data_IF_992669335039
#
_entry.id   IF_992669335039
#
_cell.length_a   1.000
_cell.length_b   1.000
_cell.length_c   1.000
_cell.angle_alpha   90.00
_cell.angle_beta   90.00
_cell.angle_gamma   90.00
#
_symmetry.space_group_name_H-M   'P 1'
#
loop_
_entity.id
_entity.type
_entity.pdbx_description
1 polymer ?
#
# COMPACT_ATOMS: atom_id res chain seq x y z
N UNK A 1 0.05 24.79 -11.21
CA UNK A 1 -1.33 25.09 -12.73
C UNK A 1 -2.66 24.31 -12.48
N UNK A 2 -3.49 24.99 -12.64
CA UNK A 2 -4.61 24.00 -13.01
C UNK A 2 -4.96 23.15 -14.27
N UNK A 3 -5.53 21.86 -13.48
CA UNK A 3 -5.24 20.33 -14.30
C UNK A 3 -6.12 20.79 -15.33
N UNK A 4 -5.57 20.16 -16.55
CA UNK A 4 -6.80 20.19 -17.86
C UNK A 4 -6.77 18.61 -18.22
N UNK A 5 -7.31 18.22 -17.13
CA UNK A 5 -8.06 16.63 -17.00
C UNK A 5 -9.28 16.53 -17.31
N UNK A 6 -9.72 16.10 -18.42
CA UNK A 6 -10.81 15.88 -19.04
C UNK A 6 -11.25 16.59 -20.31
N UNK A 7 -10.66 16.44 -21.27
CA UNK A 7 -10.74 16.58 -23.13
C UNK A 7 -9.77 15.88 -23.58
N UNK A 8 -9.08 15.02 -23.74
CA UNK A 8 -8.38 14.46 -25.00
C UNK A 8 -8.20 12.90 -24.90
N UNK A 9 -9.36 12.29 -25.90
CA UNK A 9 -9.12 10.66 -26.13
C UNK A 9 -7.93 10.20 -26.16
N UNK A 10 -7.27 10.31 -24.91
CA UNK A 10 -5.92 9.23 -24.86
C UNK A 10 -6.43 7.64 -25.01
N UNK A 11 -5.37 7.12 -26.00
CA UNK A 11 -6.15 5.47 -26.02
C UNK A 11 -5.42 5.46 -24.54
N UNK A 12 -5.99 4.82 -23.95
CA UNK A 12 -5.68 3.70 -22.08
C UNK A 12 -4.65 3.55 -23.04
N UNK A 13 -3.35 3.27 -21.70
CA UNK A 13 -2.08 2.60 -22.25
C UNK A 13 -2.21 0.86 -21.86
N UNK A 14 -3.37 0.94 -20.70
CA UNK A 14 -3.46 -0.46 -19.56
C UNK A 14 -3.43 -1.27 -20.83
N UNK A 15 -2.88 -2.71 -20.82
CA UNK A 15 -2.86 -3.98 -21.17
C UNK A 15 -3.40 -5.12 -20.44
N UNK A 16 -3.50 -5.05 -19.40
CA UNK A 16 -4.10 -6.16 -18.51
C UNK A 16 -5.51 -6.23 -18.75
N UNK A 17 -5.98 -7.66 -18.72
CA UNK A 17 -6.99 -8.54 -19.39
C UNK A 17 -8.33 -7.68 -18.72
N UNK A 18 -8.29 -7.69 -17.49
CA UNK A 18 -9.31 -6.47 -16.62
C UNK A 18 -8.34 -6.03 -15.93
N UNK A 19 -9.28 -4.46 -15.91
CA UNK A 19 -8.84 -3.54 -15.74
C UNK A 19 -9.99 -2.45 -15.05
N UNK A 20 -9.75 -1.42 -13.66
CA UNK A 20 -10.62 -0.42 -13.38
C UNK A 20 -11.27 0.85 -14.53
N UNK A 21 -12.57 1.19 -14.29
CA UNK A 21 -12.78 2.20 -14.43
C UNK A 21 -13.74 3.09 -13.18
N UNK A 22 -12.99 4.11 -12.98
CA UNK A 22 -13.23 5.22 -11.63
C UNK A 22 -14.54 6.01 -12.42
N UNK A 23 -16.18 6.71 -11.63
CA UNK A 23 -16.25 7.65 -11.96
C UNK A 23 -16.09 8.41 -10.73
N UNK A 24 -15.99 9.37 -10.72
CA UNK A 24 -15.87 10.41 -9.94
C UNK A 24 -17.59 11.04 -9.32
N UNK A 25 -17.64 11.33 -7.86
CA UNK A 25 -18.82 12.32 -7.76
C UNK A 25 -18.43 13.95 -8.19
N UNK A 26 -19.30 14.67 -8.67
CA UNK A 26 -19.02 16.04 -9.20
C UNK A 26 -18.38 17.23 -8.26
N UNK A 27 -18.29 17.18 -7.32
CA UNK A 27 -17.69 17.71 -6.45
C UNK A 27 -15.82 16.69 -5.44
N UNK A 28 -15.96 16.00 -5.96
CA UNK A 28 -15.00 14.63 -5.34
C UNK A 28 -14.07 14.04 -6.58
N UNK A 29 -14.01 15.35 -7.15
CA UNK A 29 -13.05 14.34 -8.42
C UNK A 29 -11.87 15.10 -8.40
N UNK A 30 -10.21 14.74 -9.09
CA UNK A 30 -9.40 15.02 -9.35
C UNK A 30 -9.05 16.19 -9.78
N UNK A 31 -10.39 16.41 -10.92
CA UNK A 31 -10.22 18.06 -11.33
C UNK A 31 -10.45 19.05 -10.40
N UNK A 32 -11.36 18.71 -8.97
CA UNK A 32 -11.54 19.78 -8.37
C UNK A 32 -11.75 19.58 -7.37
N UNK A 33 -11.46 18.58 -6.14
CA UNK A 33 -10.90 18.86 -4.92
C UNK A 33 -8.94 18.63 -5.19
N UNK A 34 -8.48 19.61 -4.86
CA UNK A 34 -7.15 19.86 -4.57
C UNK A 34 -6.27 18.57 -3.63
N UNK A 35 -7.29 18.57 -2.85
CA UNK A 35 -5.95 17.53 -1.98
C UNK A 35 -6.40 16.15 -2.43
N UNK A 36 -7.24 15.85 -3.54
CA UNK A 36 -6.88 14.34 -4.35
C UNK A 36 -6.37 14.58 -5.09
N UNK A 37 -6.07 15.37 -5.70
CA UNK A 37 -5.21 16.14 -7.00
C UNK A 37 -3.62 15.62 -6.37
N UNK A 38 -3.37 16.86 -5.39
CA UNK A 38 -1.80 16.90 -4.83
C UNK A 38 -1.34 14.98 -4.53
N UNK A 39 -2.49 14.22 -4.05
CA UNK A 39 -2.79 13.20 -3.45
C UNK A 39 -2.25 12.24 -4.78
N UNK A 40 -2.73 12.11 -5.94
CA UNK A 40 -2.27 11.56 -6.93
C UNK A 40 -0.89 12.23 -7.56
N UNK A 41 -0.79 13.14 -7.76
CA UNK A 41 0.60 13.94 -7.76
C UNK A 41 1.56 13.38 -7.09
N UNK A 42 1.71 13.40 -5.55
CA UNK A 42 2.01 12.33 -4.72
C UNK A 42 2.84 10.84 -5.66
N UNK A 43 1.62 10.53 -5.36
CA UNK A 43 1.83 8.88 -5.76
C UNK A 43 2.50 8.34 -7.27
N UNK A 44 1.72 9.34 -8.41
CA UNK A 44 3.05 9.38 -9.05
C UNK A 44 4.52 10.05 -9.11
N UNK A 45 5.36 10.19 -8.15
CA UNK A 45 5.93 10.84 -8.01
C UNK A 45 6.78 9.66 -6.86
N UNK A 46 6.22 9.23 -6.22
CA UNK A 46 6.98 8.67 -4.99
C UNK A 46 6.31 7.31 -5.06
N UNK A 47 5.30 6.71 -5.25
CA UNK A 47 4.73 5.66 -4.73
C UNK A 47 4.60 4.40 -6.00
N UNK A 48 4.75 4.92 -7.28
CA UNK A 48 4.34 4.04 -8.30
C UNK A 48 5.38 4.00 -8.79
N UNK A 49 6.28 2.54 -9.55
CA UNK A 49 7.70 2.09 -9.69
C UNK A 49 7.73 3.00 -11.26
N UNK A 50 8.95 3.27 -11.64
CA UNK A 50 9.11 4.21 -12.69
C UNK A 50 8.74 3.19 -14.11
N UNK A 51 8.72 2.25 -13.88
CA UNK A 51 7.85 1.05 -14.78
C UNK A 51 6.28 1.09 -14.98
N UNK A 52 5.71 1.67 -14.00
CA UNK A 52 4.28 1.90 -14.01
C UNK A 52 3.31 3.11 -14.61
N UNK A 53 2.77 3.10 -14.93
CA UNK A 53 1.70 3.91 -15.61
C UNK A 53 1.41 4.87 -14.52
N UNK A 54 1.70 6.29 -14.73
CA UNK A 54 1.16 7.17 -14.28
C UNK A 54 -0.41 7.38 -14.14
N UNK A 55 -1.02 8.03 -13.27
CA UNK A 55 -2.50 7.94 -13.25
C UNK A 55 -2.71 9.34 -14.10
N UNK A 56 -1.97 10.22 -14.62
CA UNK A 56 -2.33 11.26 -15.16
C UNK A 56 -2.29 10.93 -16.54
N UNK A 57 -1.86 9.36 -17.05
CA UNK A 57 -1.62 8.92 -18.46
C UNK A 57 -3.12 8.30 -18.18
N UNK A 58 -3.56 7.54 -17.25
CA UNK A 58 -4.19 6.20 -17.45
C UNK A 58 -6.02 6.65 -17.11
N UNK A 59 -6.47 7.59 -15.67
CA UNK A 59 -7.45 7.92 -15.46
C UNK A 59 -8.47 8.24 -16.60
N UNK A 60 -9.29 7.86 -16.73
CA UNK A 60 -10.36 7.24 -15.57
C UNK A 60 -9.79 6.18 -15.75
N UNK A 61 -9.11 5.25 -16.29
CA UNK A 61 -8.60 4.12 -16.44
C UNK A 61 -7.90 3.36 -15.48
N UNK A 62 -7.65 2.43 -14.72
CA UNK A 62 -7.13 1.82 -13.17
C UNK A 62 -6.36 0.77 -13.27
N UNK A 63 -5.14 0.26 -13.49
CA UNK A 63 -5.19 -1.48 -13.09
C UNK A 63 -5.41 -1.67 -11.69
N UNK A 64 -5.60 -2.63 -11.27
CA UNK A 64 -5.96 -3.03 -9.71
C UNK A 64 -5.04 -2.25 -8.97
N UNK A 65 -3.98 -2.57 -8.56
CA UNK A 65 -2.40 -1.77 -8.33
C UNK A 65 -2.91 -0.73 -8.02
N UNK A 66 -3.23 0.04 -8.69
CA UNK A 66 -2.99 1.90 -8.91
C UNK A 66 -4.87 2.14 -8.08
N UNK A 67 -5.93 1.09 -8.62
CA UNK A 67 -6.85 1.20 -7.58
C UNK A 67 -6.91 0.98 -5.92
N UNK A 68 -5.92 -0.22 -5.75
CA UNK A 68 -5.57 -0.52 -4.29
C UNK A 68 -4.89 0.51 -3.96
N UNK A 69 -3.76 1.07 -4.37
CA UNK A 69 -2.73 2.37 -3.75
C UNK A 69 -3.57 3.82 -3.70
N UNK A 70 -4.18 3.76 -4.32
CA UNK A 70 -4.93 4.90 -4.74
C UNK A 70 -5.87 5.20 -3.91
N UNK A 71 -6.90 4.22 -3.44
CA UNK A 71 -7.66 3.93 -2.63
C UNK A 71 -7.52 3.78 -1.00
N UNK A 72 -6.53 2.95 -0.66
CA UNK A 72 -5.65 3.17 0.54
C UNK A 72 -5.29 4.42 1.21
N UNK A 73 -5.01 5.44 0.18
CA UNK A 73 -3.79 6.39 -0.01
C UNK A 73 -5.50 7.43 0.68
N UNK A 74 -6.53 7.54 -0.49
CA UNK A 74 -8.00 8.53 -0.16
C UNK A 74 -8.36 7.66 1.35
N UNK A 75 -7.93 6.46 2.16
CA UNK A 75 -8.67 6.10 3.29
C UNK A 75 -7.82 6.95 4.27
N UNK A 76 -6.38 6.90 3.93
CA UNK A 76 -5.83 7.75 4.72
C UNK A 76 -5.78 9.29 5.45
N UNK A 77 -5.98 9.57 4.11
CA UNK A 77 -6.21 11.23 3.89
C UNK A 77 -7.31 11.69 3.98
N UNK A 78 -8.43 10.88 3.84
CA UNK A 78 -10.14 11.16 4.52
C UNK A 78 -10.84 10.28 5.28
N UNK A 79 -11.51 10.91 6.20
CA UNK A 79 -12.52 10.44 7.25
C UNK A 79 -13.55 9.61 6.82
N UNK A 80 -13.83 9.88 5.23
CA UNK A 80 -15.05 8.92 4.29
C UNK A 80 -14.70 9.96 2.88
N UNK A 81 -14.56 8.84 2.02
CA UNK A 81 -14.93 9.44 0.58
C UNK A 81 -15.61 8.67 -0.19
N UNK A 82 -16.35 9.06 -1.14
CA UNK A 82 -17.19 8.60 -1.84
C UNK A 82 -17.29 8.60 -3.36
N UNK A 83 -16.70 7.50 -3.40
CA UNK A 83 -16.57 7.26 -5.44
C UNK A 83 -17.64 7.01 -5.95
N UNK A 84 -18.38 7.69 -7.14
CA UNK A 84 -19.79 7.92 -7.57
C UNK A 84 -19.85 6.12 -8.22
N UNK A 85 -18.93 5.69 -8.98
CA UNK A 85 -19.14 4.61 -9.12
C UNK A 85 -17.88 3.60 -9.34
N UNK A 86 -17.09 2.80 -9.69
CA UNK A 86 -16.00 1.43 -10.11
C UNK A 86 -16.54 0.79 -10.83
N UNK A 87 -15.96 0.01 -12.07
CA UNK A 87 -16.55 -0.57 -12.68
C UNK A 87 -15.51 -1.67 -13.55
N UNK A 88 -15.63 -2.59 -13.54
CA UNK A 88 -14.02 -3.43 -14.32
C UNK A 88 -14.48 -3.25 -15.10
N UNK A 89 -13.64 -3.73 -16.17
CA UNK A 89 -13.33 -2.86 -17.85
C UNK A 89 -12.75 -4.41 -18.54
N UNK A 90 -13.25 -4.39 -19.76
CA UNK A 90 -12.33 -5.60 -20.51
C UNK A 90 -11.97 -4.70 -21.49
N UNK A 91 -11.10 -5.28 -22.60
CA UNK A 91 -11.00 -4.42 -23.79
C UNK A 91 -11.26 -5.83 -24.56
N UNK A 92 -11.95 -5.66 -25.93
CA UNK A 92 -12.75 -6.18 -26.49
C UNK A 92 -12.59 -5.73 -28.05
N UNK A 93 -12.00 -6.06 -28.96
CA UNK A 93 -12.11 -5.42 -30.17
C UNK A 93 -11.67 -4.34 -30.53
N UNK A 94 -10.60 -4.25 -29.41
CA UNK A 94 -9.53 -3.13 -29.51
C UNK A 94 -10.07 -1.43 -28.78
N UNK A 95 -11.56 -2.08 -28.32
CA UNK A 95 -12.38 -0.75 -27.79
C UNK A 95 -11.77 -1.28 -26.13
N UNK A 96 -12.49 -0.53 -25.08
CA UNK A 96 -13.07 -0.63 -23.62
C UNK A 96 -14.47 -0.48 -23.48
N UNK A 97 -14.79 -1.81 -22.79
CA UNK A 97 -16.33 -2.13 -22.44
C UNK A 97 -16.30 -2.28 -20.99
N UNK A 98 -17.31 -1.76 -20.25
CA UNK A 98 -17.87 -2.47 -18.89
C UNK A 98 -18.87 -3.42 -19.14
N UNK A 99 -19.60 -3.64 -20.74
CA UNK A 99 -21.12 -4.27 -20.25
C UNK A 99 -20.62 -5.79 -19.89
N UNK A 100 -21.75 -6.46 -19.41
CA UNK A 100 -21.58 -7.52 -18.84
C UNK A 100 -20.66 -7.72 -17.51
N UNK A 101 -19.69 -6.34 -17.31
CA UNK A 101 -18.75 -6.40 -16.10
C UNK A 101 -19.57 -6.26 -14.86
N UNK A 102 -18.53 -6.42 -13.83
CA UNK A 102 -18.94 -6.10 -12.82
C UNK A 102 -18.51 -4.82 -12.21
N UNK A 103 -19.61 -4.23 -11.26
CA UNK A 103 -19.47 -2.67 -11.20
C UNK A 103 -19.80 -2.27 -9.17
N UNK A 104 -19.18 -1.51 -8.40
CA UNK A 104 -20.11 -0.74 -6.91
C UNK A 104 -20.19 0.43 -7.53
N UNK A 105 -21.44 1.00 -7.17
CA UNK A 105 -21.98 2.82 -7.78
C UNK A 105 -23.26 2.46 -6.43
N UNK A 106 -22.90 3.27 -5.02
CA UNK A 106 -21.34 3.80 -5.03
C UNK A 106 -20.36 2.82 -4.23
N UNK A 107 -19.33 3.16 -3.92
CA UNK A 107 -18.76 2.87 -3.23
C UNK A 107 -17.66 3.73 -2.58
N UNK A 108 -17.96 3.38 -0.98
CA UNK A 108 -17.64 4.05 0.44
C UNK A 108 -16.45 3.83 0.77
N UNK A 109 -15.51 4.57 0.52
CA UNK A 109 -13.98 4.14 1.22
C UNK A 109 -13.95 4.95 2.57
N UNK A 110 -14.42 4.10 3.50
CA UNK A 110 -13.93 4.46 5.00
C UNK A 110 -13.02 4.08 6.10
N UNK A 111 -12.75 3.80 7.60
CA UNK A 111 -11.82 3.24 7.99
C UNK A 111 -11.94 1.62 7.70
N UNK A 112 -13.65 1.11 7.53
CA UNK A 112 -13.94 0.04 7.43
C UNK A 112 -13.22 -0.61 5.75
N UNK A 113 -13.19 0.14 4.49
CA UNK A 113 -12.49 -0.59 3.49
C UNK A 113 -11.50 -0.70 3.75
N UNK A 114 -11.27 -2.52 3.36
CA UNK A 114 -10.09 -3.17 2.96
C UNK A 114 -8.91 -3.10 1.97
N UNK A 115 -9.63 -3.83 0.77
CA UNK A 115 -9.25 -3.95 -0.48
C UNK A 115 -10.84 -3.46 -1.32
N UNK A 116 -10.61 -3.63 -2.99
CA UNK A 116 -11.50 -3.53 -3.70
C UNK A 116 -12.43 -5.14 -4.10
N UNK A 117 -11.61 -6.19 -3.47
CA UNK A 117 -12.36 -7.21 -3.90
C UNK A 117 -13.78 -8.10 -3.19
N UNK A 118 -13.41 -7.20 -1.72
CA UNK A 118 -14.79 -7.28 -1.30
C UNK A 118 -16.20 -6.52 -1.82
N UNK A 119 -15.94 -4.90 -1.92
CA UNK A 119 -17.43 -4.47 -2.55
C UNK A 119 -18.19 -4.88 -3.69
N UNK A 120 -16.58 -5.47 -4.57
CA UNK A 120 -16.94 -6.34 -6.65
C UNK A 120 -17.54 -7.47 -5.92
N UNK A 121 -17.21 -8.26 -5.16
CA UNK A 121 -17.79 -9.53 -4.73
C UNK A 121 -19.33 -9.33 -4.00
N UNK A 122 -19.68 -8.40 -3.45
CA UNK A 122 -21.10 -7.89 -2.51
C UNK A 122 -21.48 -7.54 -3.51
N UNK A 123 -21.33 -6.55 -4.24
CA UNK A 123 -22.09 -5.80 -5.87
C UNK A 123 -22.51 -6.93 -6.67
N UNK A 124 -21.83 -8.31 -7.01
CA UNK A 124 -22.08 -9.17 -7.78
C UNK A 124 -23.33 -10.12 -7.57
N UNK A 125 -23.11 -10.06 -6.18
CA UNK A 125 -24.31 -10.98 -5.02
C UNK A 125 -25.62 -10.62 -4.98
N UNK A 126 -25.58 -9.23 -4.63
CA UNK A 126 -26.55 -8.60 -3.75
C UNK A 126 -27.67 -7.44 -5.06
N UNK A 127 -26.87 -7.07 -5.94
CA UNK A 127 -27.33 -6.13 -6.87
C UNK A 127 -28.35 -6.56 -7.85
N UNK A 128 -29.46 -6.36 -8.31
CA UNK A 128 -30.64 -6.35 -8.75
C UNK A 128 -29.84 -6.85 -10.21
N UNK A 129 -29.21 -6.14 -10.83
CA UNK A 129 -28.69 -6.20 -12.21
C UNK A 129 -28.05 -7.24 -12.46
N UNK A 130 -27.40 -8.02 -11.44
CA UNK A 130 -26.68 -9.20 -11.58
C UNK A 130 -27.68 -10.46 -11.03
N UNK A 131 -29.21 -10.50 -10.99
CA UNK A 131 -30.42 -11.46 -10.20
C UNK A 131 -29.96 -12.11 -11.95
N UNK A 132 -29.78 -12.01 -12.91
CA UNK A 132 -29.83 -13.03 -13.94
C UNK A 132 -28.92 -14.07 -14.27
N UNK A 133 -27.42 -14.11 -13.03
CA UNK A 133 -26.94 -15.18 -13.23
C UNK A 133 -26.90 -15.61 -12.22
N UNK A 134 -26.51 -17.02 -12.49
CA UNK A 134 -26.94 -18.18 -10.96
C UNK A 134 -25.59 -17.84 -10.10
N UNK A 135 -25.24 -18.29 -8.98
CA UNK A 135 -24.25 -18.00 -8.14
C UNK A 135 -22.93 -18.52 -8.71
N UNK A 136 -23.11 -19.74 -9.61
CA UNK A 136 -21.97 -20.25 -9.74
C UNK A 136 -22.04 -19.71 -11.16
N UNK A 137 -22.41 -18.93 -11.74
CA UNK A 137 -21.59 -18.16 -12.75
C UNK A 137 -21.24 -16.82 -12.32
N UNK A 138 -21.48 -16.33 -11.03
CA UNK A 138 -20.66 -15.61 -10.11
C UNK A 138 -19.49 -15.74 -9.73
N UNK A 139 -19.52 -16.77 -9.35
CA UNK A 139 -18.74 -17.54 -8.68
C UNK A 139 -17.30 -17.92 -9.34
N UNK A 140 -17.51 -18.42 -10.40
CA UNK A 140 -16.45 -18.92 -11.80
C UNK A 140 -16.41 -17.97 -12.31
N UNK A 141 -17.10 -16.55 -12.33
CA UNK A 141 -16.50 -15.38 -12.70
C UNK A 141 -15.46 -14.10 -12.19
N UNK A 142 -15.65 -15.02 -10.56
CA UNK A 142 -14.75 -14.17 -10.02
C UNK A 142 -12.92 -15.15 -10.31
N UNK A 143 -13.40 -16.56 -9.88
CA UNK A 143 -12.76 -17.27 -9.61
C UNK A 143 -11.69 -17.17 -10.79
N UNK A 144 -11.89 -17.74 -12.12
CA UNK A 144 -11.70 -18.01 -13.34
C UNK A 144 -10.97 -16.41 -14.30
N UNK A 145 -11.78 -15.13 -13.79
CA UNK A 145 -11.20 -13.76 -14.23
C UNK A 145 -10.68 -12.67 -13.43
N UNK A 146 -11.60 -12.44 -12.32
CA UNK A 146 -11.02 -11.33 -11.69
C UNK A 146 -10.11 -11.03 -10.46
N UNK A 147 -10.14 -12.82 -9.93
CA UNK A 147 -9.15 -13.11 -9.18
C UNK A 147 -7.81 -13.24 -9.83
N UNK A 148 -7.08 -14.16 -11.02
CA UNK A 148 -6.22 -13.82 -11.58
C UNK A 148 -5.81 -12.59 -12.45
N UNK A 149 -6.53 -11.92 -12.47
CA UNK A 149 -6.08 -10.48 -13.44
C UNK A 149 -5.75 -9.53 -11.70
N UNK A 150 -6.42 -9.65 -10.72
CA UNK A 150 -5.89 -8.91 -9.62
C UNK A 150 -4.86 -9.07 -9.25
N UNK A 151 -4.54 -10.75 -9.23
CA UNK A 151 -3.19 -11.49 -8.75
C UNK A 151 -2.20 -10.83 -9.50
N UNK A 152 -2.00 -10.93 -10.73
CA UNK A 152 -1.09 -10.80 -12.15
C UNK A 152 -1.24 -8.87 -11.83
N UNK A 153 -2.07 -8.14 -11.29
CA UNK A 153 -1.48 -6.81 -11.08
C UNK A 153 -1.00 -6.44 -10.12
N UNK A 154 -1.12 -7.15 -9.10
CA UNK A 154 -0.45 -6.91 -7.62
C UNK A 154 0.75 -7.59 -7.19
N UNK A 155 0.65 -8.68 -8.50
CA UNK A 155 2.23 -9.55 -7.78
C UNK A 155 1.83 -10.54 -6.46
N UNK A 156 0.39 -10.71 -6.01
CA UNK A 156 0.38 -11.56 -4.71
C UNK A 156 0.27 -12.76 -5.52
N UNK A 157 0.58 -14.13 -4.14
CA UNK A 157 0.15 -15.11 -4.51
C UNK A 157 -1.28 -15.64 -4.28
N UNK A 158 -1.47 -16.89 -4.90
CA UNK A 158 -2.81 -17.59 -4.78
C UNK A 158 -3.68 -17.46 -3.47
N UNK A 159 -2.51 -17.81 -2.69
CA UNK A 159 -2.94 -17.97 -0.90
C UNK A 159 -3.73 -16.54 -0.28
N UNK A 160 -2.80 -15.57 -0.69
CA UNK A 160 -3.56 -14.13 -0.42
C UNK A 160 -4.88 -13.64 -1.38
N UNK A 161 -5.75 -14.56 -1.74
CA UNK A 161 -6.90 -13.77 -2.36
C UNK A 161 -7.82 -14.44 -1.49
N UNK A 162 -8.76 -13.65 -1.28
CA UNK A 162 -10.36 -14.01 -0.46
C UNK A 162 -11.03 -15.10 -1.02
N UNK A 163 -11.68 -16.07 -0.58
CA UNK A 163 -12.42 -16.85 -0.95
C UNK A 163 -13.71 -15.92 -1.16
N UNK A 164 -14.23 -16.91 -2.57
CA UNK A 164 -15.73 -16.38 -2.79
C UNK A 164 -16.76 -16.48 -1.54
N UNK A 165 -17.67 -15.38 -1.91
CA UNK A 165 -18.58 -15.67 -0.64
C UNK A 165 -19.43 -17.41 -0.78
N UNK A 166 -19.59 -18.48 0.39
CA UNK A 166 -20.65 -19.12 0.33
C UNK A 166 -21.87 -19.09 -0.24
N UNK A 167 -22.82 -20.03 -0.50
CA UNK A 167 -23.96 -19.94 -0.79
C UNK A 167 -24.84 -19.44 0.59
N UNK A 168 -24.37 -20.39 1.20
CA UNK A 168 -24.93 -20.15 2.81
C UNK A 168 -25.13 -19.13 3.67
N UNK A 169 -23.68 -18.38 2.94
CA UNK A 169 -22.88 -17.18 3.62
C UNK A 169 -24.30 -15.97 3.25
N UNK A 170 -24.47 -16.01 1.95
CA UNK A 170 -25.38 -15.21 1.08
C UNK A 170 -26.48 -14.61 1.42
N UNK A 171 -27.16 -16.44 1.85
CA UNK A 171 -28.37 -16.43 2.06
C UNK A 171 -28.40 -16.41 3.98
N UNK A 172 -27.90 -16.50 4.62
CA UNK A 172 -27.63 -16.18 6.14
C UNK A 172 -27.46 -14.37 6.23
N UNK A 173 -26.76 -13.50 5.29
CA UNK A 173 -26.56 -12.41 5.09
C UNK A 173 -27.98 -11.75 4.67
N UNK A 174 -28.95 -12.26 3.91
CA UNK A 174 -30.11 -11.83 2.89
C UNK A 174 -31.29 -10.77 3.70
N UNK A 175 -30.88 -10.23 5.03
CA UNK A 175 -32.16 -9.51 5.31
C UNK A 175 -30.76 -8.14 5.72
N UNK A 176 -30.15 -7.41 4.83
CA UNK A 176 -29.75 -5.93 5.01
C UNK A 176 -30.80 -5.40 4.60
N UNK A 177 -31.46 -4.89 5.39
CA UNK A 177 -32.29 -3.29 4.94
C UNK A 177 -31.68 -2.47 4.64
N UNK A 178 -31.29 -2.24 3.31
CA UNK A 178 -31.23 -0.96 2.41
C UNK A 178 -31.53 0.40 3.57
N UNK A 179 -30.74 0.99 4.60
CA UNK A 179 -31.40 2.21 5.03
C UNK A 179 -31.70 3.26 3.93
N UNK A 180 -32.81 3.49 3.66
CA UNK A 180 -33.44 4.50 3.03
C UNK A 180 -33.44 5.24 4.33
N UNK A 181 -32.95 6.42 4.21
CA UNK A 181 -31.94 7.72 5.03
C UNK A 181 -33.70 8.12 5.38
N UNK A 182 -35.21 7.89 6.24
CA UNK A 182 -36.19 8.30 6.64
C UNK A 182 -35.57 9.01 8.16
N UNK A 183 -35.41 10.28 8.43
CA UNK A 183 -35.28 10.61 9.30
C UNK A 183 -36.83 10.79 10.49
N UNK A 184 -36.89 10.09 11.00
CA UNK A 184 -37.80 10.30 12.44
C UNK A 184 -37.83 9.47 13.48
N UNK A 185 -37.40 9.94 14.85
CA UNK A 185 -37.89 9.74 16.37
C UNK A 185 -38.23 8.70 16.69
N UNK A 186 -37.64 8.07 18.19
CA UNK A 186 -38.38 7.05 19.49
C UNK A 186 -39.43 6.73 19.07
N UNK A 187 -39.14 5.48 19.30
CA UNK A 187 -40.24 5.18 20.66
C UNK A 187 -40.13 3.43 20.82
N UNK A 188 -40.16 3.28 21.86
CA UNK A 188 -39.74 1.48 23.06
C UNK A 188 -40.67 0.65 22.12
N UNK A 189 -40.16 -0.95 22.23
CA UNK A 189 -40.50 -2.16 22.83
C UNK A 189 -41.89 -2.57 23.10
N UNK A 190 -41.85 -4.05 22.57
CA UNK A 190 -42.04 -5.11 23.63
C UNK A 190 -41.94 -6.10 22.93
N UNK A 191 -41.72 -7.06 23.80
CA UNK A 191 -41.31 -8.29 23.41
C UNK A 191 -42.28 -9.29 24.21
N UNK A 192 -42.74 -10.76 23.85
CA UNK A 192 -43.27 -11.48 24.54
C UNK A 192 -43.01 -12.71 23.78
N UNK A 193 -42.63 -14.25 24.84
CA UNK A 193 -42.24 -15.57 24.15
C UNK A 193 -43.74 -16.27 24.43
N UNK A 194 -43.49 -17.31 23.82
CA UNK A 194 -44.09 -18.62 24.71
C UNK A 194 -43.37 -19.89 23.93
N UNK A 195 -43.09 -20.57 25.14
CA UNK A 195 -42.39 -22.03 25.31
C UNK A 195 -42.41 -23.34 24.39
N UNK A 196 -41.49 -24.25 25.24
CA UNK A 196 -40.89 -25.68 24.64
C UNK A 196 -41.80 -27.20 24.76
N UNK A 197 -41.53 -27.84 24.43
CA UNK A 197 -40.82 -29.32 25.08
C UNK A 197 -39.77 -30.18 24.50
N UNK A 198 -39.21 -30.55 26.19
CA UNK A 198 -37.71 -30.50 26.08
C UNK A 198 -37.09 -32.00 25.51
N UNK A 199 -37.67 -32.93 25.01
CA UNK A 199 -36.85 -34.43 25.05
C UNK A 199 -36.13 -34.47 23.54
N UNK A 200 -36.04 -32.91 22.36
CA UNK A 200 -35.33 -33.18 21.34
C UNK A 200 -34.51 -31.96 21.74
N UNK A 201 -34.16 -31.84 22.71
CA UNK A 201 -33.11 -30.00 23.19
C UNK A 201 -32.14 -30.67 22.97
N UNK A 202 -31.75 -31.83 23.77
CA UNK A 202 -29.98 -32.49 23.81
C UNK A 202 -29.40 -32.94 22.22
N UNK A 203 -30.16 -33.33 21.44
CA UNK A 203 -29.70 -33.88 19.91
C UNK A 203 -29.81 -32.75 19.31
N UNK A 204 -30.34 -31.92 19.51
CA UNK A 204 -30.73 -30.25 18.82
C UNK A 204 -29.34 -29.72 19.25
N UNK A 205 -29.19 -29.27 21.01
CA UNK A 205 -27.77 -29.07 21.05
C UNK A 205 -26.65 -29.23 21.14
N UNK A 206 -26.59 -30.82 20.80
CA UNK A 206 -25.20 -31.33 20.26
C UNK A 206 -25.04 -31.03 18.79
N UNK A 207 -26.04 -31.12 17.99
CA UNK A 207 -25.74 -30.80 16.53
C UNK A 207 -25.55 -28.85 16.61
N UNK A 208 -26.62 -27.96 17.33
CA UNK A 208 -26.22 -26.19 17.45
C UNK A 208 -24.66 -26.38 18.04
N UNK A 209 -24.26 -26.81 18.96
CA UNK A 209 -22.80 -26.87 19.60
C UNK A 209 -21.72 -27.08 18.53
N UNK A 210 -21.77 -28.56 17.53
CA UNK A 210 -21.22 -28.76 17.06
C UNK A 210 -21.05 -28.12 15.38
N UNK A 211 -22.22 -27.12 15.68
CA UNK A 211 -22.31 -26.36 14.57
C UNK A 211 -21.44 -24.98 14.79
N UNK A 212 -22.05 -24.31 16.07
CA UNK A 212 -20.93 -23.26 16.38
C UNK A 212 -19.74 -23.54 16.65
N UNK A 213 -19.02 -24.53 16.95
CA UNK A 213 -17.61 -25.05 16.79
C UNK A 213 -17.52 -24.95 15.40
N UNK A 214 -17.64 -25.20 14.79
CA UNK A 214 -17.34 -25.26 12.90
C UNK A 214 -17.50 -24.05 12.51
N UNK A 215 -18.78 -23.61 13.02
CA UNK A 215 -18.41 -22.02 12.77
C UNK A 215 -17.58 -20.70 13.19
N UNK A 216 -17.40 -21.23 14.33
CA UNK A 216 -15.80 -19.90 14.82
C UNK A 216 -15.19 -20.54 14.12
N UNK A 217 -14.82 -22.06 13.71
CA UNK A 217 -13.30 -22.37 13.05
C UNK A 217 -13.47 -21.68 11.66
N UNK A 218 -14.28 -21.68 10.72
CA UNK A 218 -14.68 -21.19 9.63
C UNK A 218 -14.69 -19.31 9.85
N UNK A 219 -15.41 -18.91 10.93
CA UNK A 219 -14.43 -17.49 10.70
C UNK A 219 -13.59 -16.80 11.22
N UNK A 220 -12.88 -18.15 11.85
CA UNK A 220 -11.24 -17.84 12.16
C UNK A 220 -10.42 -17.89 11.11
N UNK A 221 -10.56 -18.91 10.19
CA UNK A 221 -9.76 -19.07 9.21
C UNK A 221 -10.05 -18.15 8.28
N UNK A 222 -11.29 -17.53 7.82
CA UNK A 222 -11.71 -16.73 6.26
C UNK A 222 -11.16 -15.35 7.54
N UNK A 223 -10.96 -14.94 8.61
CA UNK A 223 -10.52 -13.29 9.43
C UNK A 223 -8.66 -14.19 9.17
N UNK A 224 -8.18 -15.20 9.38
CA UNK A 224 -6.68 -15.45 9.35
C UNK A 224 -6.57 -15.13 7.51
N UNK A 225 -7.01 -15.76 6.83
CA UNK A 225 -6.71 -15.49 5.16
C UNK A 225 -6.89 -13.43 4.97
N UNK A 226 -8.04 -13.28 5.22
CA UNK A 226 -8.42 -11.73 4.85
C UNK A 226 -7.23 -11.01 6.17
N UNK A 227 -6.61 -11.21 7.11
CA UNK A 227 -5.65 -10.21 7.80
C UNK A 227 -3.81 -10.69 7.19
N UNK A 228 -3.93 -11.98 6.77
CA UNK A 228 -2.31 -12.33 5.68
C UNK A 228 -2.24 -11.15 4.42
N UNK A 229 -4.01 -11.05 3.71
CA UNK A 229 -4.31 -10.98 2.40
C UNK A 229 -3.99 -9.12 2.41
N UNK A 230 -4.29 -8.50 3.60
CA UNK A 230 -4.54 -7.47 4.14
C UNK A 230 -2.78 -6.50 4.92
N UNK A 231 -2.22 -7.78 5.38
CA UNK A 231 -0.59 -7.84 5.63
C UNK A 231 0.38 -7.34 4.62
N UNK A 232 -0.35 -8.23 3.49
CA UNK A 232 0.61 -8.47 2.67
C UNK A 232 0.44 -7.13 1.41
N UNK A 233 -0.45 -6.65 1.39
CA UNK A 233 -0.67 -5.34 0.35
C UNK A 233 -0.28 -4.24 1.45
N UNK A 234 -0.34 -3.88 2.34
CA UNK A 234 -0.02 -2.83 3.43
C UNK A 234 1.42 -3.36 3.82
N UNK A 235 2.08 -4.50 3.60
CA UNK A 235 3.55 -4.71 4.04
C UNK A 235 4.25 -3.96 2.82
N UNK A 236 3.67 -4.96 1.39
CA UNK A 236 3.87 -4.56 0.07
C UNK A 236 4.12 -2.52 -0.04
N UNK A 237 3.05 -2.55 0.36
CA UNK A 237 2.61 -0.30 0.12
C UNK A 237 3.79 0.24 0.92
N UNK A 238 3.77 -0.90 2.39
CA UNK A 238 5.23 -0.31 3.40
C UNK A 238 6.24 -0.13 2.55
N UNK A 239 6.62 -1.39 1.97
CA UNK A 239 7.84 -1.69 1.32
C UNK A 239 8.30 -0.89 0.45
N UNK A 240 7.13 -0.86 -0.63
CA UNK A 240 7.38 0.33 -1.83
C UNK A 240 7.57 1.45 -1.65
N UNK A 241 6.43 2.56 -0.06
CA UNK A 241 6.89 3.60 0.28
C UNK A 241 8.49 3.82 0.86
N UNK A 242 9.13 2.67 1.40
CA UNK A 242 10.26 2.39 1.91
C UNK A 242 11.20 2.89 0.72
N UNK A 243 11.26 2.12 0.02
CA UNK A 243 11.63 2.18 -1.20
C UNK A 243 11.92 3.04 -2.10
N UNK A 244 10.59 4.00 -2.32
CA UNK A 244 10.84 4.77 -2.99
C UNK A 244 10.97 6.19 -2.19
N UNK A 245 11.17 6.01 -0.89
CA UNK A 245 12.10 7.15 -0.15
C UNK A 245 13.30 7.30 -0.20
N UNK A 246 13.74 5.99 0.16
CA UNK A 246 15.21 5.25 -0.37
C UNK A 246 15.90 5.63 -1.60
N UNK A 247 15.05 5.35 -2.29
CA UNK A 247 15.36 5.40 -3.73
C UNK A 247 15.86 7.34 -4.28
N UNK A 248 14.81 8.02 -3.62
CA UNK A 248 14.51 9.30 -3.90
C UNK A 248 15.61 10.03 -3.04
N UNK A 249 16.11 9.85 -2.00
CA UNK A 249 16.80 10.25 -0.89
C UNK A 249 18.57 9.80 -0.98
N UNK A 250 18.64 8.31 -1.81
CA UNK A 250 20.09 7.97 -1.59
C UNK A 250 21.18 9.16 -2.32
N UNK A 251 20.64 9.62 -3.62
CA UNK A 251 21.61 10.31 -4.29
C UNK A 251 21.50 11.60 -3.33
N UNK A 252 20.90 12.20 -2.67
CA UNK A 252 21.24 13.09 -1.70
C UNK A 252 22.02 12.81 -0.47
N UNK A 253 21.65 11.80 0.57
CA UNK A 253 22.71 11.11 1.11
C UNK A 253 24.15 10.91 0.80
N UNK A 254 23.95 10.23 -0.91
CA UNK A 254 25.33 9.81 -1.07
C UNK A 254 26.35 11.29 -1.33
N UNK A 255 26.00 11.94 -1.77
CA UNK A 255 26.37 13.41 -2.00
C UNK A 255 26.26 14.08 -0.50
N UNK A 256 26.01 14.31 0.49
CA UNK A 256 26.23 14.42 1.68
C UNK A 256 27.58 14.15 2.40
N UNK A 257 27.24 12.71 2.25
CA UNK A 257 28.30 11.75 2.77
C UNK A 257 29.81 11.92 2.48
N UNK A 258 29.48 11.90 0.76
CA UNK A 258 31.18 12.68 0.11
C UNK A 258 31.27 14.30 0.43
N UNK A 259 30.59 14.90 0.80
CA UNK A 259 30.83 15.77 1.43
C UNK A 259 31.33 15.97 2.98
N UNK A 260 31.41 14.84 4.13
CA UNK A 260 31.06 14.84 5.52
C UNK A 260 32.84 13.97 5.32
N UNK A 261 33.02 13.05 4.18
CA UNK A 261 34.06 11.93 4.62
C UNK A 261 35.29 13.05 4.81
N UNK A 262 35.94 13.47 3.19
CA UNK A 262 36.99 14.80 3.42
C UNK A 262 37.37 15.45 5.28
N UNK A 263 36.35 16.09 5.57
CA UNK A 263 36.20 16.76 6.98
C UNK A 263 36.16 15.16 7.95
N UNK A 264 35.55 13.88 8.33
CA UNK A 264 35.93 13.67 8.96
C UNK A 264 37.15 13.08 8.71
N UNK A 265 38.32 12.43 7.46
CA UNK A 265 39.52 12.61 7.60
C UNK A 265 40.36 13.43 7.49
N UNK A 266 39.78 14.28 7.74
CA UNK A 266 40.67 15.58 7.89
C UNK A 266 41.67 16.23 9.28
N UNK A 267 41.52 15.18 10.26
CA UNK A 267 42.27 15.82 11.52
C UNK A 267 41.29 16.68 12.31
N UNK A 268 40.54 17.81 11.57
CA UNK A 268 39.91 18.95 11.92
C UNK A 268 38.74 18.74 12.13
N UNK A 269 38.66 18.82 13.71
CA UNK A 269 37.25 18.85 14.28
C UNK A 269 36.14 19.60 14.31
N UNK A 270 36.79 20.93 13.69
CA UNK A 270 35.79 22.41 13.40
C UNK A 270 35.05 21.81 12.12
N UNK A 271 35.81 21.63 11.40
CA UNK A 271 35.22 21.02 9.94
C UNK A 271 34.05 19.37 9.88
N UNK A 272 33.82 19.37 10.96
CA UNK A 272 32.60 18.65 11.55
C UNK A 272 31.32 18.98 11.93
N UNK A 273 30.97 20.30 12.31
CA UNK A 273 30.34 21.02 13.03
C UNK A 273 28.96 20.79 11.92
N UNK A 274 28.83 20.75 10.86
CA UNK A 274 28.36 21.24 10.16
C UNK A 274 27.17 19.67 9.83
N UNK A 275 28.06 18.88 10.24
CA UNK A 275 27.35 18.13 9.66
C UNK A 275 27.01 16.90 10.85
N UNK A 276 27.66 17.11 12.01
CA UNK A 276 27.10 16.39 13.33
C UNK A 276 26.00 16.39 14.36
N UNK A 277 24.95 15.81 14.24
CA UNK A 277 23.61 16.03 15.53
C UNK A 277 24.25 16.89 16.73
N UNK A 278 23.47 17.22 17.71
CA UNK A 278 23.65 17.92 18.87
C UNK A 278 23.40 16.83 19.89
N UNK A 279 23.34 15.44 19.57
CA UNK A 279 22.97 14.27 20.54
C UNK A 279 24.69 13.73 20.13
N UNK A 280 24.69 12.31 20.23
CA UNK A 280 25.93 11.57 20.50
C UNK A 280 27.19 11.78 19.64
N UNK A 281 26.66 12.53 18.20
CA UNK A 281 27.10 12.33 17.14
C UNK A 281 28.46 13.59 17.41
N UNK A 282 27.93 14.46 18.46
CA UNK A 282 29.20 15.66 18.47
C UNK A 282 30.24 15.08 19.03
N UNK A 283 30.05 14.28 19.44
CA UNK A 283 31.35 13.37 20.72
C UNK A 283 32.71 12.78 18.87
N UNK A 284 32.21 12.37 17.75
CA UNK A 284 32.44 11.61 16.44
C UNK A 284 33.89 12.62 16.78
N UNK A 285 35.25 11.81 16.79
CA UNK A 285 36.61 12.24 16.61
C UNK A 285 36.99 12.15 15.19
N UNK A 286 37.08 13.08 14.17
CA UNK A 286 37.78 12.86 13.08
C UNK A 286 38.81 12.32 12.82
N UNK A 287 39.32 11.38 12.07
CA UNK A 287 40.60 10.57 11.96
C UNK A 287 41.38 11.14 11.35
N UNK A 288 42.49 10.74 11.05
CA UNK A 288 43.79 11.54 10.04
C UNK A 288 44.03 10.41 8.41
N UNK A 289 43.94 10.85 7.31
CA UNK A 289 44.28 10.07 6.14
C UNK A 289 43.61 10.92 4.69
N UNK A 290 43.93 10.61 3.91
CA UNK A 290 43.39 11.18 2.30
C UNK A 290 42.81 10.22 1.60
N UNK A 291 41.79 10.72 1.38
CA UNK A 291 40.56 9.88 0.40
C UNK A 291 41.14 9.53 -1.15
N UNK A 292 41.30 8.47 -1.54
CA UNK A 292 41.67 8.12 -2.70
C UNK A 292 40.95 7.68 -3.76
N UNK A 293 39.51 7.01 -3.05
CA UNK A 293 38.44 6.58 -3.32
C UNK A 293 37.03 6.11 -2.68
N UNK A 294 36.23 6.66 -2.70
CA UNK A 294 34.51 6.68 -1.90
C UNK A 294 33.53 5.73 -3.20
N UNK A 295 33.11 4.82 -2.76
CA UNK A 295 32.74 3.86 -3.50
C UNK A 295 31.14 3.39 -2.39
N UNK A 296 29.68 3.92 -2.95
CA UNK A 296 28.90 3.64 -2.40
C UNK A 296 28.98 2.28 -2.33
N UNK A 297 28.41 1.23 -1.02
CA UNK A 297 28.36 -0.50 -1.28
C UNK A 297 26.63 -0.27 -0.75
N UNK A 298 26.37 0.60 0.17
CA UNK A 298 24.78 0.30 0.49
C UNK A 298 24.02 1.44 0.86
N UNK A 299 22.46 1.61 0.71
CA UNK A 299 21.96 2.22 1.87
C UNK A 299 21.09 1.23 2.16
N UNK A 300 20.65 1.91 3.71
CA UNK A 300 19.24 0.97 4.31
C UNK A 300 17.98 2.78 5.11
N UNK A 301 17.05 2.19 5.25
CA UNK A 301 16.51 3.08 5.91
C UNK A 301 16.11 2.02 7.08
N UNK A 302 15.99 2.63 8.71
CA UNK A 302 14.88 2.23 9.01
C UNK A 302 14.82 2.94 10.87
N UNK A 303 14.06 2.96 10.95
CA UNK A 303 13.22 3.67 11.96
C UNK A 303 13.98 5.29 12.46
N UNK A 304 13.85 5.99 10.84
CA UNK A 304 13.65 7.34 10.69
C UNK A 304 15.14 7.46 10.28
N UNK A 305 16.60 6.83 10.04
CA UNK A 305 17.64 6.99 9.94
C UNK A 305 17.99 6.32 8.67
N UNK A 306 18.83 6.62 7.99
CA UNK A 306 19.86 6.74 6.97
C UNK A 306 20.67 5.51 7.58
N UNK A 307 21.59 4.29 6.99
CA UNK A 307 22.58 3.63 6.89
C UNK A 307 23.55 3.63 5.93
N UNK A 308 24.27 4.23 5.44
CA UNK A 308 25.01 4.22 5.18
C UNK A 308 26.44 3.54 4.76
N UNK A 309 27.00 2.49 3.62
CA UNK A 309 28.00 1.91 3.75
C UNK A 309 28.93 2.46 2.79
N UNK A 310 30.05 2.57 3.24
CA UNK A 310 30.87 2.88 2.10
C UNK A 310 32.63 1.95 1.67
N UNK A 311 32.90 1.87 0.68
CA UNK A 311 34.44 0.94 0.74
C UNK A 311 35.53 2.26 0.79
N UNK A 312 36.00 2.55 1.39
CA UNK A 312 36.77 3.57 1.13
C UNK A 312 38.42 3.12 0.81
N UNK A 313 39.33 3.67 -0.18
CA UNK A 313 40.66 3.52 -0.50
C UNK A 313 41.55 5.08 0.05
N UNK A 314 41.84 4.25 1.50
CA UNK A 314 42.62 5.41 2.56
C UNK A 314 44.35 5.65 2.55
N UNK A 315 44.93 6.58 2.07
CA UNK A 315 45.80 6.78 2.16
C UNK A 315 46.65 7.17 3.48
N UNK A 316 47.21 6.31 4.73
CA UNK A 316 47.79 6.88 5.34
C UNK A 316 49.19 6.42 5.64
N UNK A 317 50.18 6.72 6.58
CA UNK A 317 51.70 6.44 6.58
C UNK A 317 52.35 5.36 6.52
N UNK A 318 51.31 4.24 6.60
CA UNK A 318 51.28 2.68 6.24
C UNK A 318 50.81 2.40 4.27
N UNK A 319 50.76 3.34 3.66
CA UNK A 319 49.77 3.24 2.44
C UNK A 319 48.78 3.38 2.23
N UNK A 320 48.33 2.67 1.18
CA UNK A 320 46.78 2.46 0.52
C UNK A 320 45.57 1.64 1.21
N UNK A 321 45.58 1.69 1.85
CA UNK A 321 44.10 0.15 2.60
C UNK A 321 42.59 0.80 2.47
N UNK A 322 42.40 -0.20 1.93
CA UNK A 322 40.88 -0.22 1.64
C UNK A 322 40.20 -0.71 2.98
N UNK A 323 39.01 0.26 3.24
CA UNK A 323 37.95 0.34 5.04
C UNK A 323 36.63 0.25 3.97
N UNK A 324 36.13 -0.49 5.32
CA UNK A 324 34.73 -0.14 4.84
C UNK A 324 33.94 0.18 5.92
N UNK A 325 33.09 2.05 5.66
CA UNK A 325 32.76 2.75 6.91
C UNK A 325 31.36 2.83 6.96
N UNK A 326 30.98 2.70 7.86
CA UNK A 326 29.67 2.24 7.96
C UNK A 326 29.03 4.07 8.47
N UNK A 327 27.93 4.63 8.26
CA UNK A 327 27.77 6.16 8.46
C UNK A 327 26.01 5.94 9.06
N UNK A 328 25.52 6.31 9.53
CA UNK A 328 24.22 6.97 10.36
C UNK A 328 23.68 8.58 10.57
N UNK A 329 22.56 8.55 9.53
CA UNK A 329 22.60 9.96 9.30
C UNK A 329 20.72 10.08 9.38
N UNK A 330 20.41 11.28 9.67
CA UNK A 330 18.96 11.58 9.54
C UNK A 330 18.78 12.85 8.92
N UNK A 331 17.62 13.00 8.02
CA UNK A 331 17.32 13.88 7.69
C UNK A 331 17.17 15.46 9.07
N UNK A 332 17.28 16.79 8.54
CA UNK A 332 17.26 17.75 8.85
C UNK A 332 17.79 19.15 8.16
N UNK A 333 16.16 19.27 7.62
CA UNK A 333 16.00 20.33 6.47
C UNK A 333 16.99 21.95 6.81
N UNK A 334 16.97 21.91 7.95
CA UNK A 334 17.80 23.45 8.93
C UNK A 334 18.88 23.15 8.94
N UNK A 335 19.46 22.21 8.47
CA UNK A 335 21.19 22.00 8.38
C UNK A 335 21.49 22.30 7.06
N UNK A 336 22.86 22.86 6.89
CA UNK A 336 23.63 23.27 5.42
C UNK A 336 23.33 22.17 4.44
N UNK A 337 23.43 20.58 4.21
CA UNK A 337 23.80 19.83 3.95
C UNK A 337 21.92 19.05 3.58
N UNK A 338 21.45 19.21 4.53
CA UNK A 338 20.08 18.27 4.52
C UNK A 338 19.87 17.22 5.33
N UNK A 339 20.91 16.80 6.25
CA UNK A 339 21.38 15.69 6.68
C UNK A 339 22.36 16.00 7.88
N UNK A 340 22.41 14.75 8.97
CA UNK A 340 22.94 14.92 9.88
C UNK A 340 23.90 13.56 10.48
N UNK A 341 24.97 13.01 10.38
CA UNK A 341 25.46 11.83 11.29
C UNK A 341 24.69 12.26 12.63
N UNK A 342 23.93 10.50 13.43
CA UNK A 342 23.50 10.76 14.07
C UNK A 342 24.21 9.73 15.39
N UNK A 343 25.06 9.11 14.81
CA UNK A 343 26.19 7.62 15.38
C UNK A 343 27.75 8.28 15.04
N UNK A 344 28.69 7.60 15.60
CA UNK A 344 30.25 7.68 15.40
C UNK A 344 30.22 6.67 14.20
N UNK A 345 31.16 6.93 13.13
CA UNK A 345 31.47 6.23 12.17
C UNK A 345 31.98 5.08 12.44
N UNK A 346 31.65 3.82 11.86
CA UNK A 346 32.41 2.44 12.67
C UNK A 346 33.26 1.82 11.08
N UNK A 347 34.57 2.09 11.32
CA UNK A 347 35.48 1.47 10.21
C UNK A 347 35.36 0.07 10.39
N UNK A 348 35.86 -1.21 9.30
CA UNK A 348 35.81 -2.51 9.41
C UNK A 348 36.75 -2.75 8.46
N UNK A 349 37.41 -3.35 8.31
CA UNK A 349 38.58 -4.11 7.13
C UNK A 349 37.62 -4.41 6.12
N UNK A 350 37.83 -3.67 4.98
CA UNK A 350 36.58 -4.49 3.77
C UNK A 350 37.64 -6.10 3.18
N UNK A 351 38.57 -6.29 3.15
CA UNK A 351 38.93 -7.36 2.75
C UNK A 351 39.40 -8.26 4.22
N UNK A 352 38.90 -9.47 4.28
CA UNK A 352 39.86 -10.21 5.47
C UNK A 352 41.04 -10.54 4.98
N UNK A 353 42.13 -10.87 5.76
CA UNK A 353 43.60 -11.12 5.60
C UNK A 353 43.29 -12.84 5.56
N UNK A 354 43.44 -13.39 4.57
CA UNK A 354 43.48 -14.83 4.69
C UNK A 354 44.88 -15.28 6.00
N UNK A 355 44.31 -15.88 6.78
CA UNK A 355 45.46 -16.53 7.61
C UNK A 355 46.13 -17.70 6.72
#
# INVERSE_FOLDING_TARGET
MAFKLLNKARKCPIQDELFMEVSWSPNHSPAEDEKLNSLIEQLDENTLAEEQFHFDETLPYLTFLQAEVLFQEIKQEYESFLIEKISVCRREGGRITTEGEVFVQPLLIDASYQNLLQPLMESILIRPEFSTYSYDEKRDYFINQVFPSYRASLDVSETSLPLFPSKEEVHSKGSIRIPAISIQRDELQQQRQISHPLKKVYLILGIIGSLLCLSLGVNTWLLANQKQADQQIHFLYKELKKTTQLQKQEHQLDVFSRYFLPSYYSNNKQLLTDFLDKGNAKYTVPKEGTLQSVILEKISYEAGEYTATYVLALKRNDGIKSIRLTLVAKEKKSSPYGFVITKEPIETAYIKSKK
#
